data_IF_904011848912
#
_entry.id   IF_904011848912
#
_cell.length_a   1.000
_cell.length_b   1.000
_cell.length_c   1.000
_cell.angle_alpha   90.00
_cell.angle_beta   90.00
_cell.angle_gamma   90.00
#
_symmetry.space_group_name_H-M   'P 1'
#
loop_
_entity.id
_entity.type
_entity.pdbx_description
1 polymer ?
#
# COMPACT_ATOMS: atom_id res chain seq x y z
N UNK A 1 10.91 -4.25 -3.41
CA UNK A 1 9.95 -5.39 -3.97
C UNK A 1 8.71 -5.28 -3.75
N UNK A 2 8.01 -4.81 -2.92
CA UNK A 2 6.80 -4.60 -2.55
C UNK A 2 6.32 -3.19 -3.29
N UNK A 3 7.40 -2.54 -3.80
CA UNK A 3 7.38 -1.22 -4.40
C UNK A 3 7.31 -1.14 -5.87
N UNK A 4 8.02 -2.54 -6.35
CA UNK A 4 8.07 -2.77 -7.48
C UNK A 4 7.00 -3.31 -7.75
N UNK A 5 6.33 -4.49 -7.44
CA UNK A 5 4.84 -5.25 -7.42
C UNK A 5 3.74 -4.04 -8.03
N UNK A 6 3.45 -3.02 -6.71
CA UNK A 6 2.45 -2.41 -7.18
C UNK A 6 2.28 -1.24 -8.53
N UNK A 7 3.69 -0.70 -8.52
CA UNK A 7 4.19 -0.09 -10.10
C UNK A 7 3.70 -0.92 -10.67
N UNK A 8 4.16 -2.29 -11.34
CA UNK A 8 3.93 -3.27 -12.41
C UNK A 8 2.74 -3.52 -12.20
N UNK A 9 1.58 -4.05 -11.41
CA UNK A 9 0.39 -4.15 -11.37
C UNK A 9 -0.41 -2.55 -12.03
N UNK A 10 -0.37 -1.73 -11.19
CA UNK A 10 -0.46 -0.08 -11.73
C UNK A 10 -0.38 0.28 -13.11
N UNK A 11 0.69 -0.38 -13.61
CA UNK A 11 1.39 -0.11 -15.20
C UNK A 11 0.66 -0.92 -15.48
N UNK A 12 0.41 -2.26 -15.53
CA UNK A 12 -0.55 -3.01 -16.50
C UNK A 12 -1.66 -2.91 -16.17
N UNK A 13 -2.42 -2.48 -15.15
CA UNK A 13 -3.76 -2.39 -15.38
C UNK A 13 -3.91 -1.14 -15.66
N UNK A 14 -3.18 0.10 -15.63
CA UNK A 14 -3.43 1.53 -15.80
C UNK A 14 -3.40 1.27 -17.10
N UNK A 15 -2.08 0.71 -17.92
CA UNK A 15 -2.02 1.10 -19.42
C UNK A 15 -3.06 0.13 -20.14
N UNK A 16 -3.40 -0.92 -19.15
CA UNK A 16 -4.71 -1.45 -20.25
C UNK A 16 -5.81 -1.27 -20.15
N UNK A 17 -5.83 -0.25 -18.72
CA UNK A 17 -7.32 0.56 -18.71
C UNK A 17 -7.48 1.55 -19.45
N UNK A 18 -6.05 2.20 -20.00
CA UNK A 18 -6.33 3.11 -20.76
C UNK A 18 -6.44 2.75 -22.52
N UNK A 19 -5.73 2.27 -22.94
CA UNK A 19 -5.56 1.59 -24.19
C UNK A 19 -7.11 0.47 -24.08
N UNK A 20 -7.88 0.21 -23.27
CA UNK A 20 -9.08 -0.99 -23.62
C UNK A 20 -9.79 -0.01 -22.82
N UNK A 21 -9.45 0.91 -21.85
CA UNK A 21 -10.88 2.20 -21.37
C UNK A 21 -12.07 2.17 -22.03
N UNK A 22 -12.27 2.17 -23.23
CA UNK A 22 -13.54 2.22 -24.97
C UNK A 22 -13.78 0.74 -24.98
N UNK A 23 -12.62 -0.01 -25.01
CA UNK A 23 -12.60 -1.42 -25.46
C UNK A 23 -13.04 -2.96 -24.85
N UNK A 24 -12.79 -2.35 -23.45
CA UNK A 24 -12.50 -3.17 -22.55
C UNK A 24 -13.99 -3.67 -22.21
N UNK A 25 -14.77 -2.28 -22.12
CA UNK A 25 -16.07 -1.91 -21.26
C UNK A 25 -17.00 -3.09 -22.03
N UNK A 26 -16.77 -3.07 -23.40
CA UNK A 26 -17.39 -4.00 -24.03
C UNK A 26 -16.69 -5.64 -24.17
N UNK A 27 -15.48 -6.01 -23.69
CA UNK A 27 -15.40 -7.50 -23.69
C UNK A 27 -14.99 -8.17 -22.40
N UNK A 28 -15.14 -7.12 -20.73
CA UNK A 28 -15.18 -7.88 -19.83
C UNK A 28 -16.58 -7.79 -18.59
N UNK A 29 -17.43 -6.54 -19.60
CA UNK A 29 -18.84 -6.69 -18.64
C UNK A 29 -18.30 -5.51 -17.47
N UNK A 30 -17.11 -5.11 -17.15
CA UNK A 30 -16.50 -4.17 -15.62
C UNK A 30 -17.71 -3.04 -15.91
N UNK A 31 -18.48 -2.50 -14.76
CA UNK A 31 -18.71 -1.06 -15.04
C UNK A 31 -18.19 -0.59 -14.03
N UNK A 32 -17.32 0.92 -14.46
CA UNK A 32 -16.78 1.76 -13.75
C UNK A 32 -17.89 2.06 -12.67
N UNK A 33 -17.10 2.48 -11.41
CA UNK A 33 -18.05 2.67 -10.36
C UNK A 33 -18.36 3.98 -10.12
N UNK A 34 -17.96 5.28 -11.44
CA UNK A 34 -18.80 6.27 -12.02
C UNK A 34 -19.44 5.87 -12.45
N UNK A 35 -20.18 4.71 -13.45
CA UNK A 35 -20.99 4.63 -14.29
C UNK A 35 -22.25 4.15 -13.61
N UNK A 36 -22.12 3.69 -12.45
CA UNK A 36 -23.08 2.78 -11.82
C UNK A 36 -23.97 3.82 -11.05
N UNK A 37 -25.54 3.56 -9.95
CA UNK A 37 -26.17 4.38 -9.82
C UNK A 37 -24.88 5.07 -8.29
N UNK A 38 -25.62 6.12 -7.83
CA UNK A 38 -25.16 6.22 -6.55
C UNK A 38 -24.97 5.10 -5.40
N UNK A 39 -26.46 5.02 -5.22
CA UNK A 39 -26.11 3.66 -4.25
C UNK A 39 -25.44 2.68 -4.41
N UNK A 40 -24.86 1.75 -5.43
CA UNK A 40 -24.26 0.86 -5.59
C UNK A 40 -22.57 1.38 -6.08
N UNK A 41 -22.17 2.77 -5.87
CA UNK A 41 -21.18 3.26 -5.87
C UNK A 41 -20.68 3.82 -3.94
N UNK A 42 -21.74 3.95 -3.43
CA UNK A 42 -20.98 4.29 -1.89
C UNK A 42 -21.21 3.00 -1.49
N UNK A 43 -21.91 1.98 -1.70
CA UNK A 43 -21.64 0.68 -1.34
C UNK A 43 -20.19 0.31 -1.54
N UNK A 44 -20.00 0.35 -2.82
CA UNK A 44 -18.35 -0.39 -3.29
C UNK A 44 -17.76 0.73 -2.20
N UNK A 45 -17.52 2.07 -2.18
CA UNK A 45 -16.74 2.61 -1.45
C UNK A 45 -16.89 2.24 -0.01
N UNK A 46 -17.82 2.12 0.75
CA UNK A 46 -18.08 1.68 1.83
C UNK A 46 -17.26 0.11 2.22
N UNK A 47 -17.06 -0.51 0.91
CA UNK A 47 -16.65 -2.42 1.26
C UNK A 47 -15.00 -1.87 0.75
N UNK A 48 -14.52 -0.76 0.25
CA UNK A 48 -13.26 -0.58 0.15
C UNK A 48 -12.52 0.02 1.28
N UNK A 49 -12.94 0.74 1.84
CA UNK A 49 -12.49 1.96 3.20
C UNK A 49 -12.90 0.31 4.24
N UNK A 50 -14.05 0.02 4.07
CA UNK A 50 -14.82 -0.98 5.35
C UNK A 50 -13.10 -2.55 5.49
N UNK A 51 -12.66 -2.96 4.52
CA UNK A 51 -11.80 -3.66 3.96
C UNK A 51 -10.49 -3.67 4.43
N UNK A 52 -9.97 -2.29 4.01
CA UNK A 52 -9.15 -1.39 4.46
C UNK A 52 -8.73 -0.96 5.91
N UNK A 53 -9.86 -0.88 6.62
CA UNK A 53 -9.80 -0.75 8.16
C UNK A 53 -9.49 -2.15 8.94
N UNK A 54 -10.60 -3.26 8.62
CA UNK A 54 -10.12 -4.51 8.86
C UNK A 54 -8.45 -5.13 8.56
N UNK A 55 -7.83 -4.55 7.49
CA UNK A 55 -6.48 -4.98 6.50
C UNK A 55 -5.84 -4.23 7.44
N UNK A 56 -5.77 -2.84 7.93
CA UNK A 56 -4.46 -2.54 8.99
C UNK A 56 -5.07 -2.85 10.35
N UNK A 57 -5.93 -3.51 10.82
CA UNK A 57 -6.44 -4.11 12.04
C UNK A 57 -5.65 -5.34 11.88
N UNK A 58 -5.37 -6.26 11.32
CA UNK A 58 -4.95 -7.44 10.52
C UNK A 58 -3.65 -7.08 10.78
N UNK A 59 -2.74 -5.99 9.80
CA UNK A 59 -1.62 -5.72 10.30
C UNK A 59 -1.03 -5.41 11.27
N UNK A 60 -1.61 -4.47 12.11
CA UNK A 60 -1.80 -4.51 13.90
C UNK A 60 -1.01 -5.75 14.65
N UNK A 61 -2.09 -6.61 14.18
CA UNK A 61 -1.70 -7.75 14.87
C UNK A 61 -0.45 -8.61 14.64
N UNK A 62 -0.49 -8.79 13.65
CA UNK A 62 0.67 -9.00 12.63
C UNK A 62 2.23 -8.57 13.36
N UNK A 63 2.06 -7.29 12.96
CA UNK A 63 2.77 -6.06 14.00
C UNK A 63 3.03 -6.22 15.37
N UNK A 64 1.95 -6.28 16.25
CA UNK A 64 2.69 -6.78 17.82
C UNK A 64 3.58 -7.90 17.61
N UNK A 65 2.41 -9.05 17.21
CA UNK A 65 3.22 -10.32 17.29
C UNK A 65 4.67 -9.94 16.74
N UNK A 66 5.19 -9.86 15.82
CA UNK A 66 6.17 -9.43 15.35
C UNK A 66 7.29 -8.69 16.32
N UNK A 67 6.51 -7.68 16.73
CA UNK A 67 7.55 -6.93 17.50
C UNK A 67 8.01 -7.40 19.14
N UNK A 68 7.05 -8.44 19.70
CA UNK A 68 7.22 -8.96 20.86
C UNK A 68 8.61 -10.21 20.97
N UNK A 69 9.47 -9.95 22.06
CA UNK A 69 10.16 -10.64 22.29
C UNK A 69 9.90 -11.94 22.48
N UNK A 70 8.81 -12.38 23.25
CA UNK A 70 8.16 -13.53 23.92
C UNK A 70 7.23 -14.40 22.81
N UNK A 71 7.50 -13.73 21.76
CA UNK A 71 6.49 -13.87 20.79
C UNK A 71 7.40 -14.75 19.73
N UNK A 72 7.43 -13.88 18.48
CA UNK A 72 7.60 -13.87 17.43
C UNK A 72 9.15 -13.21 16.53
N UNK A 73 9.49 -12.15 17.45
CA UNK A 73 10.18 -11.33 16.95
C UNK A 73 11.51 -12.12 16.63
N UNK A 74 12.02 -12.72 17.70
CA UNK A 74 13.25 -13.56 17.03
C UNK A 74 13.16 -14.73 15.72
N UNK A 75 12.17 -15.66 15.86
CA UNK A 75 11.58 -15.97 14.80
C UNK A 75 11.67 -15.50 13.54
N UNK A 76 10.73 -13.60 13.10
CA UNK A 76 11.18 -12.84 12.38
C UNK A 76 11.85 -12.64 11.55
N UNK A 77 12.78 -12.04 12.80
CA UNK A 77 13.81 -11.18 12.71
C UNK A 77 15.51 -12.43 12.26
N UNK A 78 15.33 -13.50 12.72
CA UNK A 78 16.80 -14.46 12.35
C UNK A 78 16.03 -15.18 11.04
N UNK A 79 15.01 -15.07 10.55
CA UNK A 79 14.44 -15.66 8.95
C UNK A 79 13.86 -14.53 7.97
N UNK A 80 14.54 -13.04 8.36
CA UNK A 80 14.12 -11.63 7.56
C UNK A 80 13.18 -12.22 6.10
N UNK A 81 14.47 -13.35 5.33
CA UNK A 81 14.65 -13.91 3.96
C UNK A 81 13.22 -14.35 3.46
N UNK A 82 12.78 -15.06 4.03
CA UNK A 82 11.97 -15.98 3.83
C UNK A 82 10.77 -15.42 4.76
N UNK A 83 10.78 -15.16 5.54
CA UNK A 83 9.20 -13.78 5.47
C UNK A 83 9.17 -12.57 4.22
N UNK A 84 10.05 -11.99 3.72
CA UNK A 84 9.84 -11.41 2.89
C UNK A 84 9.70 -12.22 1.38
N UNK A 85 9.77 -13.49 1.33
CA UNK A 85 9.50 -14.24 -0.34
C UNK A 85 8.60 -14.76 0.25
N UNK A 86 7.83 -15.21 1.49
CA UNK A 86 6.42 -15.30 1.86
C UNK A 86 5.89 -14.19 1.23
N UNK A 87 5.89 -13.04 2.01
CA UNK A 87 5.23 -11.61 1.57
C UNK A 87 4.94 -11.52 0.04
N UNK A 88 5.95 -11.63 -0.85
CA UNK A 88 6.29 -11.74 -2.17
C UNK A 88 4.79 -12.88 -2.38
N UNK A 89 5.01 -14.03 -2.20
CA UNK A 89 3.87 -14.63 -2.59
C UNK A 89 2.79 -14.66 -2.74
N UNK A 90 2.38 -14.23 -1.22
CA UNK A 90 0.99 -13.21 -0.63
C UNK A 90 0.49 -12.04 -1.20
N UNK A 91 1.26 -10.86 -2.03
CA UNK A 91 0.80 -10.85 -2.76
C UNK A 91 0.20 -10.89 -3.58
N UNK A 92 0.86 -12.15 -5.02
CA UNK A 92 0.73 -12.43 -5.62
C UNK A 92 -0.51 -13.34 -6.22
N UNK A 93 -0.69 -13.73 -4.49
CA UNK A 93 -1.44 -15.24 -4.23
C UNK A 93 -2.98 -14.20 -4.37
N UNK A 94 -2.77 -12.89 -3.24
CA UNK A 94 -3.89 -12.14 -3.30
C UNK A 94 -4.75 -11.54 -4.58
N UNK A 95 -3.61 -10.91 -5.86
CA UNK A 95 -4.00 -10.91 -6.51
C UNK A 95 -4.82 -11.58 -7.23
N UNK A 96 -3.89 -12.78 -7.71
CA UNK A 96 -4.85 -14.09 -7.99
C UNK A 96 -6.10 -14.25 -7.88
N UNK A 97 -6.18 -14.65 -5.96
CA UNK A 97 -7.63 -14.64 -5.48
C UNK A 97 -8.42 -13.04 -5.77
N UNK A 98 -8.16 -12.01 -5.75
CA UNK A 98 -9.01 -11.43 -5.96
C UNK A 98 -10.56 -11.49 -6.55
N UNK A 99 -10.70 -11.69 -7.48
CA UNK A 99 -11.93 -12.37 -8.34
C UNK A 99 -12.56 -13.52 -7.90
N UNK A 100 -11.85 -14.28 -6.62
CA UNK A 100 -12.26 -15.59 -6.16
C UNK A 100 -13.49 -15.38 -4.70
N UNK A 101 -14.55 -15.01 -5.06
CA UNK A 101 -15.23 -15.03 -3.14
C UNK A 101 -14.95 -15.65 -1.99
N UNK A 102 -14.60 -15.24 -1.21
CA UNK A 102 -13.88 -16.31 0.14
C UNK A 102 -12.61 -16.07 -0.16
N UNK A 103 -11.52 -16.68 -0.97
CA UNK A 103 -10.64 -16.85 -1.07
C UNK A 103 -9.98 -15.40 -1.29
N UNK A 104 -10.50 -14.46 -1.48
CA UNK A 104 -9.86 -13.30 -1.96
C UNK A 104 -9.95 -12.45 -0.23
N UNK A 105 -11.04 -12.56 0.61
CA UNK A 105 -10.86 -12.12 1.61
C UNK A 105 -9.43 -12.51 2.60
N UNK A 106 -9.38 -14.09 2.94
CA UNK A 106 -8.20 -15.14 3.11
C UNK A 106 -7.01 -14.44 3.06
N UNK A 107 -6.70 -14.44 1.20
CA UNK A 107 -5.56 -13.83 0.80
C UNK A 107 -5.32 -12.78 0.57
N UNK A 108 -5.98 -11.68 1.27
CA UNK A 108 -6.23 -10.17 1.77
C UNK A 108 -5.81 -10.17 3.03
N UNK A 109 -6.26 -10.95 4.00
CA UNK A 109 -5.47 -10.47 5.30
C UNK A 109 -4.77 -11.67 5.91
N UNK A 110 -4.65 -12.36 4.85
CA UNK A 110 -2.80 -13.22 5.33
C UNK A 110 -2.13 -12.66 4.77
N UNK A 111 -2.28 -11.65 3.64
CA UNK A 111 -1.62 -10.57 3.74
C UNK A 111 -0.79 -9.70 4.61
N UNK A 112 -2.04 -8.81 4.71
CA UNK A 112 -2.26 -8.12 5.83
C UNK A 112 -1.29 -8.06 7.29
N UNK A 113 -1.34 -9.26 7.89
CA UNK A 113 -1.00 -9.86 8.68
C UNK A 113 0.77 -10.09 8.61
N UNK A 114 0.46 -11.09 7.58
CA UNK A 114 2.37 -11.41 7.83
C UNK A 114 3.38 -9.78 6.90
N UNK A 115 2.42 -9.11 6.04
CA UNK A 115 3.44 -7.84 6.19
C UNK A 115 3.58 -7.26 7.76
N UNK A 116 2.34 -6.85 8.46
CA UNK A 116 2.30 -6.86 9.76
C UNK A 116 3.66 -7.41 11.08
N UNK A 117 3.66 -8.49 10.44
CA UNK A 117 4.93 -9.64 11.28
C UNK A 117 6.31 -9.06 10.83
N UNK A 118 6.25 -8.53 9.51
CA UNK A 118 7.44 -8.43 8.79
C UNK A 118 8.36 -7.04 9.05
N UNK A 119 7.25 -6.03 9.28
CA UNK A 119 7.26 -4.76 10.06
C UNK A 119 7.66 -4.51 11.70
N UNK A 120 7.40 -5.96 12.40
CA UNK A 120 7.11 -6.10 13.84
C UNK A 120 8.76 -5.82 14.20
N UNK A 121 9.73 -6.13 13.77
CA UNK A 121 11.12 -6.21 13.99
C UNK A 121 11.94 -4.21 13.99
N UNK A 122 11.69 -3.95 12.90
CA UNK A 122 11.59 -2.90 12.85
C UNK A 122 11.02 -1.95 13.34
N UNK A 123 9.66 -1.59 14.54
CA UNK A 123 8.79 -1.44 15.45
C UNK A 123 9.63 -1.15 16.77
N UNK A 124 9.79 -3.07 16.90
CA UNK A 124 10.64 -3.21 18.38
C UNK A 124 11.91 -1.95 18.03
N UNK A 125 12.96 -2.23 16.70
CA UNK A 125 14.21 -1.37 17.09
C UNK A 125 13.68 0.20 17.46
N UNK A 126 12.78 0.97 16.81
CA UNK A 126 12.60 2.63 17.33
C UNK A 126 11.51 2.59 17.68
N UNK A 127 10.76 1.83 18.67
CA UNK A 127 10.16 2.15 19.93
C UNK A 127 8.94 2.79 19.93
N UNK A 128 8.24 1.97 20.81
CA UNK A 128 6.76 2.61 20.24
C UNK A 128 6.05 4.22 20.52
N UNK A 129 6.84 5.33 20.80
CA UNK A 129 6.60 6.15 20.66
C UNK A 129 6.78 6.76 19.54
N UNK A 130 8.01 6.33 18.93
CA UNK A 130 8.16 6.63 17.02
C UNK A 130 7.17 6.10 16.23
N UNK A 131 6.62 4.79 16.88
CA UNK A 131 5.69 4.45 16.11
C UNK A 131 4.53 4.54 15.85
N UNK A 132 4.04 5.36 17.29
CA UNK A 132 2.63 5.91 17.50
C UNK A 132 3.22 7.27 16.65
N UNK A 133 3.95 7.91 16.48
CA UNK A 133 3.75 9.26 15.76
C UNK A 133 3.97 8.96 14.15
N UNK A 134 4.69 7.94 13.54
CA UNK A 134 4.64 7.42 12.20
C UNK A 134 3.26 6.98 11.83
N UNK A 135 2.31 6.47 12.62
CA UNK A 135 1.01 6.18 12.27
C UNK A 135 0.34 7.36 12.55
N UNK A 136 0.50 8.26 13.42
CA UNK A 136 -0.51 9.21 13.64
C UNK A 136 -0.68 10.22 12.22
N UNK A 137 1.31 10.67 11.86
CA UNK A 137 1.51 11.47 10.67
C UNK A 137 0.64 10.78 9.26
N UNK A 138 0.56 8.89 9.46
CA UNK A 138 0.74 8.44 8.09
C UNK A 138 -1.41 8.86 8.41
N UNK A 139 -1.79 8.15 8.99
CA UNK A 139 -3.40 8.75 9.59
C UNK A 139 -3.77 10.15 8.90
N UNK A 140 -3.50 11.11 9.39
CA UNK A 140 -3.32 12.54 8.80
C UNK A 140 -3.16 12.71 7.43
N UNK A 141 -2.26 12.18 7.20
CA UNK A 141 -1.75 12.20 5.49
C UNK A 141 -2.56 11.79 4.36
N UNK A 142 -3.06 10.51 4.93
CA UNK A 142 -3.80 9.70 4.12
C UNK A 142 -5.31 10.35 4.47
N UNK A 143 -5.64 10.65 5.36
CA UNK A 143 -7.53 11.12 5.63
C UNK A 143 -7.06 12.51 4.91
N UNK A 144 -6.50 13.43 4.80
CA UNK A 144 -6.20 14.80 4.46
C UNK A 144 -6.23 14.55 2.92
N UNK A 145 -5.36 13.73 2.03
CA UNK A 145 -5.50 13.34 0.92
C UNK A 145 -6.24 12.85 0.67
N UNK A 146 -7.26 11.58 0.85
CA UNK A 146 -7.95 11.12 0.56
C UNK A 146 -9.38 12.27 0.85
N UNK A 147 -9.62 12.98 1.65
CA UNK A 147 -10.58 14.06 1.63
C UNK A 147 -10.68 15.00 0.90
N UNK A 148 -9.25 15.59 0.42
CA UNK A 148 -9.18 16.36 -0.64
C UNK A 148 -9.63 15.99 -2.15
N UNK A 149 -8.76 14.41 -2.41
CA UNK A 149 -9.72 14.01 -3.36
C UNK A 149 -11.30 14.17 -3.65
N UNK A 150 -11.70 13.17 -2.52
CA UNK A 150 -13.14 13.16 -2.71
C UNK A 150 -14.10 14.66 -2.94
N UNK A 151 -13.27 15.67 -2.41
CA UNK A 151 -14.17 17.41 -2.29
C UNK A 151 -13.42 17.84 -3.67
N UNK A 152 -12.25 17.80 -3.67
CA UNK A 152 -11.88 18.70 -5.14
C UNK A 152 -12.84 17.63 -6.59
N UNK A 153 -12.87 16.82 -6.34
CA UNK A 153 -13.29 16.15 -7.72
C UNK A 153 -12.67 16.18 -9.23
N UNK A 154 -10.89 16.35 -8.29
CA UNK A 154 -9.84 15.98 -9.86
C UNK A 154 -9.92 14.54 -10.15
N UNK A 155 -9.39 14.75 -11.41
CA UNK A 155 -8.82 13.36 -11.61
C UNK A 155 -7.66 13.20 -11.23
N UNK A 156 -6.29 12.52 -10.79
CA UNK A 156 -4.91 12.35 -10.67
C UNK A 156 -4.59 11.40 -11.74
N UNK A 157 -5.10 10.95 -12.12
CA UNK A 157 -4.67 9.27 -13.62
C UNK A 157 -3.93 9.52 -13.78
N UNK A 158 -3.65 10.93 -14.51
CA UNK A 158 -2.38 11.53 -14.97
C UNK A 158 -0.94 11.53 -14.05
N UNK A 159 -0.95 11.55 -12.93
CA UNK A 159 -0.04 11.17 -12.26
C UNK A 159 0.75 9.26 -12.31
N UNK A 160 0.24 8.63 -13.26
CA UNK A 160 0.52 7.09 -13.22
C UNK A 160 1.97 7.64 -13.78
N UNK A 161 2.65 7.98 -14.85
CA UNK A 161 3.99 7.87 -15.31
C UNK A 161 4.96 8.80 -14.34
N UNK A 162 4.35 9.80 -13.68
CA UNK A 162 5.40 10.26 -12.41
C UNK A 162 5.71 9.36 -11.18
N UNK A 163 4.73 8.93 -11.17
CA UNK A 163 4.50 8.28 -10.05
C UNK A 163 5.44 6.51 -10.12
N UNK A 164 5.64 6.24 -11.10
CA UNK A 164 6.00 5.23 -11.54
C UNK A 164 7.52 5.18 -11.48
N UNK A 165 7.89 6.49 -12.55
CA UNK A 165 9.65 6.81 -12.42
C UNK A 165 9.98 7.11 -10.93
N UNK A 166 8.97 7.93 -10.26
CA UNK A 166 9.67 8.23 -8.89
C UNK A 166 9.78 7.06 -8.56
N UNK A 167 8.76 6.07 -8.19
CA UNK A 167 8.97 4.72 -7.44
C UNK A 167 10.40 4.05 -7.91
N UNK A 168 10.42 3.74 -9.31
CA UNK A 168 11.75 3.08 -9.69
C UNK A 168 13.32 3.89 -9.35
N UNK A 169 13.27 5.17 -9.11
CA UNK A 169 14.17 6.12 -8.81
C UNK A 169 14.31 5.45 -7.04
N UNK A 170 13.47 5.48 -6.31
CA UNK A 170 13.17 5.51 -5.10
C UNK A 170 14.02 3.74 -4.39
N UNK A 171 13.77 2.50 -5.42
CA UNK A 171 13.74 1.72 -5.24
C UNK A 171 14.66 1.33 -5.27
N UNK A 172 15.71 1.78 -6.65
CA UNK A 172 16.58 1.48 -6.94
C UNK A 172 17.94 2.26 -6.22
N UNK A 173 18.06 3.67 -5.80
CA UNK A 173 17.81 4.71 -4.57
C UNK A 173 18.19 3.61 -3.13
N UNK A 174 17.10 2.73 -2.63
CA UNK A 174 17.35 1.86 -1.70
C UNK A 174 18.43 0.80 -1.88
N UNK A 175 18.18 0.22 -3.07
CA UNK A 175 19.09 -1.17 -3.50
C UNK A 175 20.64 -0.71 -2.82
N UNK A 176 20.66 0.60 -3.88
CA UNK A 176 22.12 1.01 -3.85
C UNK A 176 22.52 1.15 -2.45
N UNK A 177 21.82 2.10 -1.67
CA UNK A 177 21.75 2.57 -0.17
C UNK A 177 22.09 1.36 0.78
N UNK A 178 21.80 0.18 0.16
CA UNK A 178 22.22 -1.00 1.02
C UNK A 178 23.47 -1.19 1.09
N UNK A 179 23.91 -1.18 -0.16
CA UNK A 179 25.56 -1.58 0.09
C UNK A 179 26.45 -0.80 0.72
N UNK A 180 25.72 0.65 0.52
CA UNK A 180 26.86 1.59 0.69
C UNK A 180 26.57 2.56 2.36
N UNK A 181 25.29 2.11 2.72
CA UNK A 181 24.57 2.54 4.50
C UNK A 181 24.60 3.38 4.54
N UNK A 182 24.88 4.59 3.91
CA UNK A 182 24.83 6.18 4.13
C UNK A 182 23.40 6.44 5.22
N UNK A 183 23.59 6.34 6.16
CA UNK A 183 22.09 7.45 6.87
C UNK A 183 21.68 8.54 5.95
N UNK A 184 22.02 9.61 5.77
CA UNK A 184 21.90 11.03 4.73
C UNK A 184 20.88 10.34 3.45
N UNK A 185 21.59 9.09 3.11
CA UNK A 185 21.10 8.77 1.46
C UNK A 185 19.46 8.20 2.30
N UNK A 186 19.70 7.36 3.21
CA UNK A 186 18.56 6.86 3.43
C UNK A 186 17.75 7.47 3.89
N UNK A 187 17.52 8.65 4.83
CA UNK A 187 17.32 9.88 5.16
C UNK A 187 16.19 10.53 3.97
N UNK A 188 16.75 10.70 2.84
CA UNK A 188 16.28 11.49 1.81
C UNK A 188 15.40 10.79 0.85
N UNK A 189 16.32 9.13 0.68
CA UNK A 189 14.87 8.41 -0.03
C UNK A 189 13.88 7.81 0.62
N UNK A 190 13.88 8.38 2.16
CA UNK A 190 12.96 7.81 2.82
C UNK A 190 11.48 9.22 2.57
N UNK A 191 12.36 10.72 2.77
CA UNK A 191 11.67 11.40 2.19
C UNK A 191 11.05 11.35 0.81
N UNK A 192 11.76 11.66 -0.22
CA UNK A 192 11.14 10.82 -1.07
C UNK A 192 9.62 10.61 -1.75
N UNK A 193 10.47 9.07 -0.91
CA UNK A 193 9.23 8.16 -1.13
C UNK A 193 7.94 8.56 -0.04
N UNK A 194 8.00 9.63 0.83
CA UNK A 194 6.81 10.25 1.92
C UNK A 194 6.39 10.96 0.75
N UNK A 195 6.89 11.36 -0.18
CA UNK A 195 6.36 12.25 -1.31
C UNK A 195 5.52 11.77 -2.35
N UNK A 196 6.56 10.38 -2.34
CA UNK A 196 5.95 9.39 -3.61
C UNK A 196 4.63 8.90 -3.34
N UNK A 197 5.05 8.25 -2.39
CA UNK A 197 3.65 7.53 -1.84
C UNK A 197 2.32 8.44 -1.21
N UNK A 198 2.31 9.71 -0.57
CA UNK A 198 1.37 10.66 -0.68
C UNK A 198 0.78 10.97 -2.41
N UNK A 199 1.53 11.12 -3.24
CA UNK A 199 0.85 11.32 -4.70
C UNK A 199 0.19 9.72 -5.02
N UNK A 200 0.74 8.51 -4.81
CA UNK A 200 0.02 7.44 -5.14
C UNK A 200 -1.61 7.46 -4.12
N UNK A 201 -1.45 7.58 -3.19
CA UNK A 201 -3.42 8.23 -2.69
C UNK A 201 -4.01 8.80 -2.95
N UNK A 202 -2.91 9.95 -3.85
CA UNK A 202 -3.86 11.25 -4.63
C UNK A 202 -4.67 10.34 -5.72
N UNK A 203 -3.40 9.47 -6.16
CA UNK A 203 -3.81 8.37 -7.50
C UNK A 203 -4.72 7.51 -7.38
N UNK A 204 -4.93 6.59 -6.62
CA UNK A 204 -5.60 5.48 -6.15
C UNK A 204 -6.89 5.80 -5.45
N UNK A 205 -6.84 6.78 -4.97
CA UNK A 205 -8.07 7.34 -4.10
C UNK A 205 -9.06 8.03 -5.32
N UNK A 206 -8.46 8.63 -6.36
CA UNK A 206 -9.10 9.33 -7.66
C UNK A 206 -9.53 7.70 -8.46
N UNK A 207 -8.38 6.98 -8.84
CA UNK A 207 -8.93 5.90 -9.60
C UNK A 207 -9.97 4.88 -9.07
N UNK A 208 -10.36 4.94 -7.69
CA UNK A 208 -11.05 3.74 -7.18
C UNK A 208 -12.00 4.38 -7.43
N UNK A 209 -12.47 6.11 -7.17
CA UNK A 209 -13.78 6.80 -7.13
C UNK A 209 -14.26 6.91 -8.58
N UNK A 210 -13.66 6.47 -9.94
CA UNK A 210 -13.44 6.67 -10.95
C UNK A 210 -13.49 5.07 -12.32
N UNK A 211 -12.25 4.53 -11.86
CA UNK A 211 -12.05 3.90 -12.79
C UNK A 211 -12.48 2.36 -12.27
N UNK A 212 -12.11 2.27 -10.81
CA UNK A 212 -12.07 0.38 -10.56
C UNK A 212 -13.75 0.02 -10.52
N UNK A 213 -13.90 -1.49 -11.32
CA UNK A 213 -15.29 -2.19 -10.86
C UNK A 213 -15.73 -1.59 -9.78
N UNK A 214 -16.65 -2.41 -9.82
CA UNK A 214 -17.56 -2.53 -8.28
C UNK A 214 -17.23 -3.67 -7.84
N UNK A 215 -16.85 -4.62 -8.53
CA UNK A 215 -16.71 -6.26 -7.70
C UNK A 215 -15.09 -6.15 -7.41
N UNK A 216 -14.21 -4.78 -7.94
CA UNK A 216 -12.97 -5.00 -7.75
C UNK A 216 -12.51 -4.28 -6.53
N UNK A 217 -13.10 -4.82 -4.97
CA UNK A 217 -13.53 -3.85 -3.84
C UNK A 217 -11.98 -4.27 -3.26
N UNK A 218 -11.55 -5.45 -3.76
CA UNK A 218 -10.30 -6.36 -2.89
C UNK A 218 -9.35 -5.52 -3.63
N UNK A 219 -8.74 -5.56 -4.70
CA UNK A 219 -7.82 -4.77 -6.05
C UNK A 219 -7.62 -3.27 -5.22
N UNK A 220 -8.71 -2.99 -5.18
CA UNK A 220 -8.79 -1.45 -4.74
C UNK A 220 -8.20 -1.44 -3.19
N UNK A 221 -8.61 -1.97 -2.63
CA UNK A 221 -8.58 -2.44 -1.31
C UNK A 221 -7.01 -2.43 -0.99
N UNK A 222 -5.88 -3.51 -1.27
CA UNK A 222 -4.67 -3.81 -1.35
C UNK A 222 -4.13 -2.67 -2.03
N UNK A 223 -4.30 -1.54 -3.32
CA UNK A 223 -3.73 -0.83 -3.81
C UNK A 223 -3.34 0.77 -2.55
N UNK A 224 -4.61 0.64 -2.06
CA UNK A 224 -4.61 1.62 -0.67
C UNK A 224 -3.88 1.59 0.57
N UNK A 225 -4.13 0.21 0.86
CA UNK A 225 -2.91 -0.55 2.09
C UNK A 225 -1.88 -0.83 1.42
N UNK A 226 -1.23 -0.60 0.24
CA UNK A 226 0.15 -0.72 -0.09
C UNK A 226 0.74 1.09 0.14
N UNK A 227 0.01 1.83 -0.30
CA UNK A 227 0.65 3.13 -0.23
C UNK A 227 0.55 3.83 1.09
N UNK A 228 -0.17 3.31 2.25
CA UNK A 228 -0.26 3.66 3.45
C UNK A 228 0.47 3.11 4.66
N UNK A 229 0.97 1.46 3.90
CA UNK A 229 2.06 0.63 4.15
C UNK A 229 3.48 1.20 3.90
N UNK A 230 3.73 1.52 3.15
CA UNK A 230 5.20 2.37 2.27
C UNK A 230 5.09 3.65 2.85
N UNK A 231 4.00 4.31 2.84
CA UNK A 231 4.10 5.78 3.75
C UNK A 231 4.74 5.75 5.32
N UNK A 232 3.92 5.12 5.95
CA UNK A 232 4.37 4.65 7.16
C UNK A 232 6.27 3.94 7.14
N UNK A 233 6.10 3.02 6.94
CA UNK A 233 7.21 2.86 6.41
C UNK A 233 8.57 3.99 6.52
N UNK A 234 8.11 4.61 5.29
CA UNK A 234 8.93 6.21 5.36
C UNK A 234 8.86 6.96 6.09
N UNK A 235 7.82 7.21 6.83
CA UNK A 235 8.01 7.89 7.72
C UNK A 235 8.12 7.66 9.35
N UNK A 236 8.51 6.24 9.49
CA UNK A 236 9.09 5.50 10.38
C UNK A 236 10.81 5.75 10.31
N UNK A 237 11.11 5.55 9.04
CA UNK A 237 12.17 5.71 9.13
C UNK A 237 12.70 6.90 9.46
N UNK A 238 12.54 7.84 8.82
CA UNK A 238 13.02 9.77 8.91
C UNK A 238 12.92 9.76 10.50
N UNK A 239 11.94 9.76 11.02
CA UNK A 239 11.73 9.60 12.72
C UNK A 239 12.52 8.91 13.19
N UNK A 240 12.82 7.55 12.82
CA UNK A 240 13.68 6.64 13.61
C UNK A 240 15.02 7.23 13.18
N UNK A 241 15.67 8.22 12.16
CA UNK A 241 17.16 8.51 11.72
C UNK A 241 17.26 9.75 12.75
N UNK A 242 15.91 10.43 12.53
CA UNK A 242 16.25 12.00 13.32
C UNK A 242 16.00 11.81 14.60
N UNK A 243 16.01 10.91 15.23
CA UNK A 243 16.19 11.00 16.88
C UNK A 243 17.51 9.85 17.17
N UNK A 244 18.35 9.26 16.51
CA UNK A 244 19.48 8.72 16.46
C UNK A 244 20.53 9.57 16.45
N UNK A 245 20.37 10.75 16.33
CA UNK A 245 21.85 11.72 16.08
C UNK A 245 20.97 12.51 17.74
#
# INVERSE_FOLDING_TARGET
LLLLYDSFNSFVTGDIMMKFGSAAQATYGVTPAASVSVGERLVFIKKVYGLLALSLVTAAIGAHLGSDPNLLLIPVASNMMLFFILQIGLVFFAQFAAKKPGLNMVALFSFTTVTGLVVGPLLYRVGPSIAFEAFALTALIFGGLTMYVVFSKRDFSFMQGFLFTGLMVVVIGSLLNMFFGSSLAQFMISGAAVLLFSGFILYDTSNILRYYGTDEHVSATLALYLDILNLFIALLSILGIARSE
#
